data_IF_198191349527
#
_entry.id   IF_198191349527
#
_cell.length_a   1.000
_cell.length_b   1.000
_cell.length_c   1.000
_cell.angle_alpha   90.00
_cell.angle_beta   90.00
_cell.angle_gamma   90.00
#
_symmetry.space_group_name_H-M   'P 1'
#
loop_
_entity.id
_entity.type
_entity.pdbx_description
1 polymer ?
#
# COMPACT_ATOMS: atom_id res chain seq x y z
N UNK A 1 7.78 -9.14 17.36
CA UNK A 1 6.22 -8.02 17.61
C UNK A 1 5.37 -8.17 16.29
N UNK A 2 4.16 -7.94 16.03
CA UNK A 2 3.36 -7.99 14.98
C UNK A 2 3.67 -7.08 14.25
N UNK A 3 3.46 -7.09 12.87
CA UNK A 3 3.57 -6.43 12.11
C UNK A 3 2.32 -4.92 11.81
N UNK A 4 2.39 -3.56 11.51
CA UNK A 4 1.74 -3.22 11.47
C UNK A 4 1.93 -2.19 10.00
N UNK A 5 1.23 -1.52 9.61
CA UNK A 5 1.07 -0.06 8.08
C UNK A 5 0.71 0.94 9.02
N UNK A 6 1.84 1.81 8.47
CA UNK A 6 1.78 3.22 9.16
C UNK A 6 2.65 4.48 8.31
N UNK A 7 1.62 4.93 8.00
CA UNK A 7 2.33 6.50 7.20
C UNK A 7 2.39 7.38 8.05
N UNK A 8 4.13 8.14 7.91
CA UNK A 8 4.35 8.89 8.74
C UNK A 8 4.08 10.44 8.14
N UNK A 9 4.05 10.29 6.99
CA UNK A 9 3.59 11.93 6.15
C UNK A 9 2.60 11.74 5.03
N UNK A 10 1.47 11.21 5.02
CA UNK A 10 0.58 11.15 4.49
C UNK A 10 0.30 11.89 3.39
N UNK A 11 0.51 11.03 2.01
CA UNK A 11 0.36 11.13 0.41
C UNK A 11 -1.09 10.86 0.37
N UNK A 12 -2.65 11.44 -0.22
CA UNK A 12 -3.12 10.40 -0.82
C UNK A 12 -3.40 10.22 -2.08
N UNK A 13 -3.25 9.18 -2.36
CA UNK A 13 -3.58 8.74 -3.70
C UNK A 13 -4.75 8.30 -4.05
N UNK A 14 -5.49 8.35 -4.90
CA UNK A 14 -7.15 8.27 -5.80
C UNK A 14 -7.01 7.19 -6.50
N UNK A 15 -7.27 5.90 -6.40
CA UNK A 15 -6.76 4.82 -7.50
C UNK A 15 -8.22 4.90 -8.71
N UNK A 16 -8.34 5.52 -9.78
CA UNK A 16 -9.31 6.30 -10.38
C UNK A 16 -10.46 4.95 -11.01
N UNK A 17 -9.56 3.83 -11.40
CA UNK A 17 -10.18 2.79 -12.12
C UNK A 17 -10.96 1.87 -10.49
N UNK A 18 -11.07 2.37 -9.22
CA UNK A 18 -11.48 1.53 -8.54
C UNK A 18 -13.13 2.18 -8.14
N UNK A 19 -13.90 1.10 -7.49
CA UNK A 19 -15.18 1.91 -7.59
C UNK A 19 -15.00 2.21 -6.07
N UNK A 20 -16.01 3.54 -6.28
CA UNK A 20 -16.33 4.51 -4.73
C UNK A 20 -16.81 4.34 -3.54
N UNK A 21 -17.63 3.05 -4.31
CA UNK A 21 -18.86 2.48 -2.35
C UNK A 21 -17.84 1.02 -2.38
N UNK A 22 -16.82 0.55 -3.08
CA UNK A 22 -16.40 -0.61 -2.69
C UNK A 22 -15.42 -0.71 -1.57
N UNK A 23 -15.57 -1.11 -0.92
CA UNK A 23 -14.32 -1.75 0.26
C UNK A 23 -14.12 -3.12 0.48
N UNK A 24 -12.98 -3.68 0.14
CA UNK A 24 -12.14 -4.99 -0.13
C UNK A 24 -11.30 -5.07 1.43
N UNK A 25 -11.79 -6.02 2.45
CA UNK A 25 -10.68 -6.93 3.36
C UNK A 25 -9.33 -7.76 2.83
N UNK A 26 -8.30 -7.07 3.43
CA UNK A 26 -7.26 -8.10 3.46
C UNK A 26 -6.84 -8.70 4.42
N UNK A 27 -6.41 -10.05 4.32
CA UNK A 27 -6.15 -10.62 5.82
C UNK A 27 -4.44 -11.05 5.43
N UNK A 28 -3.27 -9.92 5.70
CA UNK A 28 -2.50 -10.17 6.13
C UNK A 28 -1.76 -10.69 7.33
N UNK A 29 -0.74 -11.70 7.62
CA UNK A 29 -0.24 -12.18 8.72
C UNK A 29 0.33 -11.35 9.80
N UNK A 30 -0.20 -11.32 10.39
CA UNK A 30 0.56 -10.41 11.40
C UNK A 30 2.56 -10.48 11.94
N UNK A 31 3.03 -11.54 11.46
CA UNK A 31 4.33 -11.85 11.45
C UNK A 31 4.71 -12.82 10.11
N UNK A 32 5.46 -12.40 9.44
CA UNK A 32 5.77 -13.97 8.42
C UNK A 32 6.49 -14.96 8.47
N UNK A 33 7.11 -14.90 9.67
CA UNK A 33 7.79 -16.01 10.55
C UNK A 33 7.17 -16.48 11.31
N UNK A 34 5.90 -16.36 11.89
CA UNK A 34 5.35 -16.77 13.06
C UNK A 34 3.44 -16.38 12.91
N UNK A 35 3.23 -17.99 12.08
CA UNK A 35 2.01 -18.34 11.86
C UNK A 35 1.03 -18.21 13.34
N UNK A 36 1.42 -18.56 14.29
CA UNK A 36 0.20 -18.86 15.72
C UNK A 36 -0.14 -17.27 15.97
N UNK A 37 0.85 -16.07 15.52
CA UNK A 37 0.02 -14.47 15.76
C UNK A 37 -0.97 -13.96 14.67
N UNK A 38 -1.13 -15.35 14.16
CA UNK A 38 -2.91 -15.08 13.03
C UNK A 38 -2.45 -14.09 12.31
N UNK A 39 -3.35 -13.54 10.92
CA UNK A 39 -3.75 -12.32 10.12
C UNK A 39 -4.19 -11.22 10.86
N UNK A 40 -4.93 -10.24 10.60
CA UNK A 40 -5.24 -9.05 10.81
C UNK A 40 -6.11 -8.43 9.34
N UNK A 41 -7.33 -8.18 9.95
CA UNK A 41 -8.25 -7.16 8.45
C UNK A 41 -7.72 -6.00 8.35
N UNK A 42 -7.32 -6.16 7.18
CA UNK A 42 -7.06 -4.25 6.46
C UNK A 42 -8.07 -4.36 5.32
N UNK A 43 -8.78 -3.04 5.61
CA UNK A 43 -9.32 -2.38 4.27
C UNK A 43 -8.83 -1.83 3.41
N UNK A 44 -9.52 -1.63 2.03
CA UNK A 44 -9.15 -1.33 0.95
C UNK A 44 -9.69 -0.48 0.20
N UNK A 45 -9.77 0.28 -0.21
CA UNK A 45 -10.78 1.41 -0.42
C UNK A 45 -10.10 2.52 -1.76
N UNK A 46 -11.10 3.08 -2.56
CA UNK A 46 -10.55 4.27 -3.94
C UNK A 46 -9.31 4.70 -3.19
N UNK A 47 -9.64 5.15 -1.94
CA UNK A 47 -8.39 6.47 -1.26
C UNK A 47 -7.64 5.70 -0.38
N UNK A 48 -6.73 5.56 -0.61
CA UNK A 48 -5.48 5.15 0.32
C UNK A 48 -4.45 6.25 0.93
N UNK A 49 -3.41 6.03 1.45
CA UNK A 49 -2.24 6.53 2.09
C UNK A 49 -0.78 6.05 1.74
N UNK A 50 -0.31 7.20 1.23
CA UNK A 50 1.25 6.50 1.14
C UNK A 50 1.93 7.33 1.95
N UNK A 51 3.14 7.40 2.26
CA UNK A 51 4.29 7.84 2.79
C UNK A 51 4.73 9.18 1.38
N UNK A 52 4.52 9.91 1.85
CA UNK A 52 4.76 11.10 0.94
C UNK A 52 6.52 10.58 -0.01
N UNK A 53 7.63 9.87 1.04
CA UNK A 53 9.03 10.04 0.20
C UNK A 53 8.86 8.55 -0.34
N UNK A 54 7.31 7.70 -0.96
CA UNK A 54 7.39 6.43 -1.76
C UNK A 54 6.64 7.04 -3.16
N UNK A 55 6.30 8.40 -3.42
CA UNK A 55 6.51 8.87 -4.68
C UNK A 55 7.52 10.22 -5.00
N UNK A 56 7.82 10.15 -6.33
CA UNK A 56 9.05 10.85 -6.90
C UNK A 56 8.36 10.96 -8.08
N UNK A 57 8.27 12.80 -9.05
CA UNK A 57 8.06 13.08 -10.28
C UNK A 57 9.15 12.62 -11.20
N UNK A 58 10.55 13.01 -10.88
CA UNK A 58 11.94 12.23 -11.44
C UNK A 58 12.71 11.78 -10.36
N UNK A 59 12.47 10.19 -10.78
CA UNK A 59 13.29 9.35 -9.74
C UNK A 59 14.90 9.64 -10.53
N UNK A 60 15.39 9.01 -9.22
CA UNK A 60 17.19 8.47 -9.59
C UNK A 60 16.55 6.98 -10.32
N UNK A 61 17.89 6.64 -11.41
CA UNK A 61 18.21 5.21 -12.08
C UNK A 61 17.52 4.26 -10.69
N UNK A 62 17.94 4.71 -9.75
CA UNK A 62 18.27 2.80 -8.20
C UNK A 62 16.66 3.21 -7.34
N UNK A 63 15.63 4.01 -8.10
CA UNK A 63 14.12 4.38 -7.71
C UNK A 63 13.33 2.88 -7.82
N UNK A 64 13.01 2.54 -6.88
CA UNK A 64 11.94 1.02 -6.74
C UNK A 64 10.21 1.54 -6.05
N UNK A 65 10.09 2.87 -6.19
CA UNK A 65 8.85 2.93 -5.73
C UNK A 65 8.27 4.18 -6.68
N UNK A 66 6.97 4.47 -6.57
CA UNK A 66 5.91 4.97 -7.15
C UNK A 66 6.43 6.01 -7.94
N UNK A 67 6.30 6.36 -9.17
CA UNK A 67 6.64 7.66 -10.10
C UNK A 67 6.17 7.27 -11.39
N UNK A 68 5.76 8.11 -12.38
CA UNK A 68 5.02 8.71 -13.34
C UNK A 68 5.77 7.41 -14.10
N UNK A 69 4.87 6.38 -14.96
CA UNK A 69 4.64 5.22 -15.73
C UNK A 69 5.58 4.12 -14.80
N UNK A 70 5.95 4.30 -14.17
CA UNK A 70 6.24 3.09 -13.35
C UNK A 70 5.06 2.36 -12.18
N UNK A 71 5.34 1.05 -12.03
CA UNK A 71 4.41 0.06 -11.22
C UNK A 71 4.67 0.06 -10.10
N UNK A 72 3.74 0.49 -9.20
CA UNK A 72 4.48 -0.28 -7.46
C UNK A 72 3.02 -1.35 -7.05
N UNK A 73 3.81 -2.51 -6.29
CA UNK A 73 2.90 -3.14 -5.81
C UNK A 73 2.72 -2.35 -3.93
N UNK A 74 1.09 -2.46 -4.07
CA UNK A 74 0.62 -2.06 -2.51
C UNK A 74 1.45 -3.29 -1.17
N UNK A 75 1.53 -2.65 -0.38
CA UNK A 75 2.03 -4.47 0.84
C UNK A 75 0.86 -4.53 0.99
N UNK A 76 1.05 -6.41 0.86
CA UNK A 76 -0.25 -7.51 0.80
C UNK A 76 -1.53 -7.00 -0.38
N UNK A 77 -1.94 -5.94 -0.59
CA UNK A 77 -3.04 -5.15 -1.80
C UNK A 77 -2.30 -5.58 -3.57
N UNK A 78 -2.98 -4.68 -4.24
CA UNK A 78 -2.70 -4.81 -5.59
C UNK A 78 -1.62 -3.98 -6.30
N UNK A 79 -1.31 -4.60 -7.17
CA UNK A 79 -0.05 -2.84 -7.88
C UNK A 79 -1.09 -2.06 -8.50
N UNK A 80 -0.16 -0.67 -8.31
CA UNK A 80 -1.42 0.73 -8.13
C UNK A 80 0.05 1.22 -9.71
N UNK A 81 -0.52 2.09 -10.50
CA UNK A 81 0.32 2.61 -11.97
C UNK A 81 -0.83 4.43 -12.18
#
# INVERSE_FOLDING_TARGET
APRAMAVLRPLKVVITNYPEDKTEEFEPSRHPKNPEMGTRKVPFTREIYIDHDDFRIDPPAKYFRLAPGKEVRLRFAYVIR
#
